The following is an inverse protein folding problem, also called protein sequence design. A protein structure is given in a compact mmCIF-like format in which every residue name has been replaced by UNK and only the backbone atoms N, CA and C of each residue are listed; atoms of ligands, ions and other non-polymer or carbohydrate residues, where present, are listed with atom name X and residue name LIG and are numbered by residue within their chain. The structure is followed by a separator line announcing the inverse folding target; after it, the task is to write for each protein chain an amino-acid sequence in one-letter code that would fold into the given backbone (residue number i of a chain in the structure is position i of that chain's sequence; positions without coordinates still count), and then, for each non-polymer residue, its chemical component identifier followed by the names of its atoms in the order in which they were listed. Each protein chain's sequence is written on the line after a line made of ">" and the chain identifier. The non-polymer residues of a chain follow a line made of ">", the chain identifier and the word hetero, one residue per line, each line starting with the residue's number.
data_IF_232354346943
#
_entry.id   IF_232354346943
#
_cell.length_a   1.000
_cell.length_b   1.000
_cell.length_c   1.000
_cell.angle_alpha   90.00
_cell.angle_beta   90.00
_cell.angle_gamma   90.00
#
_symmetry.space_group_name_H-M   'P 1'
#
loop_
_entity.id
_entity.type
_entity.pdbx_description
1 polymer ?
#
# COMPACT_ATOMS: atom_id res chain seq x y z
N UNK A 1 26.72 -61.10 -23.68
CA UNK A 1 27.14 -60.23 -24.93
C UNK A 1 26.33 -59.21 -24.66
N UNK A 2 27.13 -58.05 -24.59
CA UNK A 2 26.33 -56.27 -24.00
C UNK A 2 26.69 -55.54 -25.53
N UNK A 3 25.67 -55.29 -25.51
CA UNK A 3 25.19 -54.29 -26.75
C UNK A 3 25.67 -52.93 -26.35
N UNK A 4 26.53 -52.46 -27.00
CA UNK A 4 26.62 -50.77 -26.59
C UNK A 4 26.23 -50.17 -27.47
N UNK A 5 25.41 -49.35 -27.20
CA UNK A 5 24.13 -48.34 -27.68
C UNK A 5 24.82 -47.45 -28.40
N UNK A 6 25.52 -46.61 -29.95
CA UNK A 6 25.66 -45.82 -29.60
C UNK A 6 24.85 -44.45 -29.83
N UNK A 7 25.54 -43.53 -28.50
CA UNK A 7 24.88 -42.26 -28.35
C UNK A 7 25.37 -40.97 -29.67
N UNK A 8 25.57 -40.94 -30.61
CA UNK A 8 26.08 -40.25 -31.88
C UNK A 8 25.40 -39.40 -32.82
N UNK A 9 23.61 -39.44 -32.73
CA UNK A 9 22.83 -38.87 -33.46
C UNK A 9 22.78 -37.28 -32.67
N UNK A 10 23.05 -36.85 -31.95
CA UNK A 10 22.20 -35.32 -31.28
C UNK A 10 23.17 -34.40 -31.70
N UNK A 11 24.38 -34.61 -31.86
CA UNK A 11 25.78 -33.85 -32.08
C UNK A 11 26.21 -33.43 -33.70
N UNK A 12 25.33 -33.96 -34.59
CA UNK A 12 25.69 -33.60 -36.30
C UNK A 12 23.99 -32.85 -36.55
N UNK A 13 23.44 -33.06 -35.83
CA UNK A 13 22.42 -32.26 -36.25
C UNK A 13 22.41 -30.15 -35.97
N UNK A 14 23.35 -30.21 -34.25
CA UNK A 14 23.91 -28.95 -34.23
C UNK A 14 25.27 -28.68 -34.87
N UNK A 15 25.98 -29.40 -35.59
CA UNK A 15 27.53 -28.68 -36.71
C UNK A 15 26.43 -28.41 -37.82
N UNK A 16 25.43 -29.18 -38.36
CA UNK A 16 24.86 -28.73 -39.55
C UNK A 16 24.18 -27.09 -39.50
N UNK A 17 23.24 -26.92 -38.16
CA UNK A 17 22.77 -25.96 -37.57
C UNK A 17 23.49 -24.74 -37.73
N UNK A 18 24.93 -24.65 -37.37
CA UNK A 18 26.29 -23.71 -36.93
C UNK A 18 26.30 -23.65 -38.11
N UNK A 19 27.18 -24.62 -38.99
CA UNK A 19 27.21 -24.34 -39.94
C UNK A 19 26.82 -23.32 -41.20
N UNK A 20 25.05 -23.24 -41.46
CA UNK A 20 23.96 -22.79 -41.51
C UNK A 20 24.55 -21.41 -40.85
N UNK A 21 24.35 -20.78 -40.04
CA UNK A 21 24.30 -19.75 -39.10
C UNK A 21 25.63 -18.88 -40.00
N UNK A 22 26.43 -19.82 -39.75
CA UNK A 22 27.62 -19.34 -40.08
C UNK A 22 27.84 -18.75 -41.61
N UNK A 23 27.41 -19.65 -42.16
CA UNK A 23 27.36 -18.83 -44.28
C UNK A 23 26.41 -17.69 -44.31
N UNK A 24 25.35 -17.94 -43.18
CA UNK A 24 24.60 -16.50 -43.23
C UNK A 24 24.82 -15.63 -42.70
N UNK A 25 25.60 -15.46 -41.80
CA UNK A 25 26.21 -14.37 -41.40
C UNK A 25 26.93 -13.92 -41.64
N UNK A 26 28.30 -14.66 -43.13
CA UNK A 26 29.12 -14.34 -43.36
C UNK A 26 28.40 -13.77 -45.13
N UNK A 27 27.54 -13.92 -45.44
CA UNK A 27 26.98 -13.30 -46.49
C UNK A 27 26.02 -11.79 -46.17
N UNK A 28 25.90 -11.68 -45.07
CA UNK A 28 25.09 -10.71 -44.51
C UNK A 28 26.59 -9.64 -44.18
N UNK A 29 27.60 -9.96 -43.73
CA UNK A 29 28.75 -9.29 -43.49
C UNK A 29 29.14 -8.94 -44.77
N UNK A 30 29.42 -9.18 -46.00
CA UNK A 30 29.64 -9.08 -47.36
C UNK A 30 28.82 -7.77 -48.14
N UNK A 31 27.34 -7.98 -47.87
CA UNK A 31 26.64 -7.35 -48.10
C UNK A 31 26.54 -5.97 -47.03
N UNK A 32 26.35 -6.21 -46.21
CA UNK A 32 26.47 -4.99 -45.11
C UNK A 32 27.44 -4.53 -44.13
N UNK A 33 28.49 -4.26 -44.35
CA UNK A 33 29.43 -4.46 -43.55
C UNK A 33 29.31 -3.52 -42.34
N UNK A 34 28.47 -2.18 -42.53
CA UNK A 34 28.50 -1.60 -41.55
C UNK A 34 27.53 -1.70 -40.32
N UNK A 35 26.75 -1.97 -41.02
CA UNK A 35 25.08 -2.13 -39.98
C UNK A 35 25.59 -3.74 -39.40
N UNK A 36 26.11 -5.15 -39.84
CA UNK A 36 26.58 -5.68 -38.83
C UNK A 36 27.71 -6.03 -37.93
N UNK A 37 28.63 -4.75 -38.15
CA UNK A 37 29.45 -4.27 -37.38
C UNK A 37 28.71 -3.69 -36.27
N UNK A 38 27.53 -2.76 -36.61
CA UNK A 38 27.02 -2.18 -35.39
C UNK A 38 26.09 -3.18 -34.71
N UNK A 39 25.19 -4.17 -35.25
CA UNK A 39 24.46 -5.33 -34.47
C UNK A 39 24.93 -6.17 -33.49
N UNK A 40 27.06 -6.58 -34.14
CA UNK A 40 27.59 -7.22 -33.59
C UNK A 40 27.95 -6.97 -31.81
N UNK A 41 28.29 -5.14 -32.36
CA UNK A 41 29.12 -4.32 -30.94
C UNK A 41 27.87 -4.28 -29.80
N UNK A 42 26.48 -4.46 -30.68
CA UNK A 42 25.34 -3.92 -29.87
C UNK A 42 24.95 -5.07 -29.12
N UNK A 43 24.92 -6.22 -29.64
CA UNK A 43 24.97 -8.14 -29.24
C UNK A 43 25.78 -8.04 -28.42
N UNK A 44 26.91 -7.58 -28.20
CA UNK A 44 28.08 -8.11 -27.06
C UNK A 44 27.71 -6.98 -25.85
N UNK A 45 27.03 -5.68 -26.49
CA UNK A 45 26.64 -4.74 -25.09
C UNK A 45 25.71 -5.53 -24.32
N UNK A 46 24.99 -6.04 -24.93
CA UNK A 46 23.84 -6.42 -24.55
C UNK A 46 24.13 -7.75 -23.78
N UNK A 47 24.78 -8.63 -23.90
CA UNK A 47 25.16 -9.59 -23.00
C UNK A 47 26.23 -9.47 -22.33
N UNK A 48 26.88 -8.51 -22.32
CA UNK A 48 27.90 -7.76 -21.18
C UNK A 48 26.65 -7.77 -20.16
N UNK A 49 25.47 -6.46 -20.35
CA UNK A 49 25.07 -5.84 -19.61
C UNK A 49 24.00 -6.91 -19.01
N UNK A 50 23.39 -8.15 -19.61
CA UNK A 50 22.70 -9.71 -18.92
C UNK A 50 23.69 -10.09 -18.23
N UNK A 51 24.99 -10.66 -18.56
CA UNK A 51 25.86 -11.11 -18.03
C UNK A 51 26.06 -10.29 -16.62
N UNK A 52 26.60 -8.86 -16.42
CA UNK A 52 26.59 -8.76 -15.35
C UNK A 52 25.75 -8.43 -14.22
N UNK A 53 24.19 -8.09 -14.63
CA UNK A 53 22.94 -8.07 -13.83
C UNK A 53 22.53 -9.51 -13.24
N UNK A 54 22.81 -10.80 -14.25
CA UNK A 54 22.96 -12.23 -13.94
C UNK A 54 24.07 -12.26 -12.36
N UNK A 55 25.24 -11.77 -12.85
CA UNK A 55 25.86 -11.77 -11.73
C UNK A 55 26.36 -10.94 -10.24
N UNK A 56 25.38 -9.96 -10.07
CA UNK A 56 24.74 -9.25 -9.48
C UNK A 56 23.78 -9.07 -8.70
N UNK A 57 22.87 -10.62 -9.01
CA UNK A 57 21.92 -10.82 -8.28
C UNK A 57 22.01 -11.14 -6.79
N UNK A 58 21.26 -10.11 -6.07
CA UNK A 58 21.22 -10.55 -4.44
C UNK A 58 21.45 -12.15 -4.81
N UNK A 59 21.80 -12.55 -3.62
CA UNK A 59 21.65 -13.65 -3.12
C UNK A 59 20.99 -13.74 -2.31
N UNK A 60 20.00 -14.94 -2.97
CA UNK A 60 19.32 -15.38 -1.85
C UNK A 60 19.43 -16.17 -0.34
N UNK A 61 20.33 -15.56 -0.69
CA UNK A 61 20.47 -15.94 1.35
C UNK A 61 19.29 -15.75 1.71
N UNK A 62 18.59 -16.55 2.58
CA UNK A 62 17.62 -16.65 3.36
C UNK A 62 18.18 -15.55 4.54
N UNK A 63 17.85 -14.55 4.33
CA UNK A 63 18.23 -13.13 5.15
C UNK A 63 16.51 -13.88 5.78
N UNK A 64 16.77 -14.13 6.96
CA UNK A 64 15.52 -14.03 7.93
C UNK A 64 15.26 -12.71 8.12
N UNK A 65 13.60 -12.15 7.44
CA UNK A 65 12.98 -11.20 7.41
C UNK A 65 13.10 -10.85 8.83
N UNK A 66 13.64 -10.03 9.23
CA UNK A 66 14.14 -8.98 9.99
C UNK A 66 12.51 -9.04 10.48
N UNK A 67 12.03 -8.76 12.13
CA UNK A 67 10.34 -9.61 12.24
C UNK A 67 10.01 -7.27 12.11
N UNK A 68 9.05 -7.19 11.67
CA UNK A 68 8.78 -5.90 11.54
C UNK A 68 8.84 -5.10 12.38
N UNK A 69 9.38 -3.80 13.25
CA UNK A 69 9.65 -3.41 13.92
C UNK A 69 8.34 -3.06 14.86
N UNK A 70 8.46 -3.26 16.33
CA UNK A 70 7.50 -3.24 17.26
C UNK A 70 6.63 -1.82 16.79
N UNK A 71 5.24 -2.07 16.79
CA UNK A 71 4.38 -1.27 16.72
C UNK A 71 4.89 0.70 18.12
N UNK A 72 4.87 1.95 17.55
CA UNK A 72 5.23 2.53 18.96
C UNK A 72 3.63 2.36 19.57
N UNK A 73 4.47 2.48 21.43
CA UNK A 73 3.37 2.25 22.20
C UNK A 73 2.31 3.24 21.80
N UNK A 74 1.34 3.06 21.72
CA UNK A 74 -0.38 3.64 22.06
C UNK A 74 -0.41 4.10 23.00
N UNK A 75 -0.86 5.04 23.53
CA UNK A 75 -0.97 6.37 24.61
C UNK A 75 -2.86 5.83 24.89
N UNK A 76 -2.27 4.42 25.38
CA UNK A 76 -3.43 4.06 25.60
C UNK A 76 -4.07 3.78 27.67
N UNK A 77 -4.92 3.40 27.72
CA UNK A 77 -4.82 2.79 29.47
C UNK A 77 -5.01 1.67 29.84
N UNK A 78 -4.46 1.15 30.16
CA UNK A 78 -4.21 -0.51 30.25
C UNK A 78 -5.16 -1.19 31.03
N UNK A 79 -6.57 -1.38 30.39
CA UNK A 79 -6.88 -2.75 30.38
C UNK A 79 -7.04 -3.66 29.32
N UNK A 80 -7.22 -4.79 29.52
CA UNK A 80 -7.73 -5.92 29.00
C UNK A 80 -8.82 -5.62 27.70
N UNK A 81 -8.38 -5.91 26.99
CA UNK A 81 -9.72 -5.75 25.57
C UNK A 81 -10.79 -5.86 26.14
N UNK A 82 -11.64 -6.91 27.37
CA UNK A 82 -12.76 -6.95 27.52
C UNK A 82 -13.43 -6.50 28.47
N UNK A 83 -12.41 -5.50 29.37
CA UNK A 83 -12.59 -4.45 29.73
C UNK A 83 -12.98 -3.34 29.45
N UNK A 84 -12.00 -3.06 28.37
CA UNK A 84 -11.88 -1.54 27.27
C UNK A 84 -13.46 -1.78 26.61
N UNK A 85 -13.88 -2.78 25.70
CA UNK A 85 -15.08 -2.92 25.27
C UNK A 85 -16.25 -2.55 26.56
N UNK A 86 -16.09 -2.90 27.76
CA UNK A 86 -17.08 -2.64 28.66
C UNK A 86 -16.83 -1.15 29.44
N UNK A 87 -15.90 -0.76 29.34
CA UNK A 87 -15.75 0.82 29.17
C UNK A 87 -16.67 1.28 28.37
N UNK A 88 -15.72 1.65 27.55
CA UNK A 88 -16.27 2.21 26.01
C UNK A 88 -18.00 2.02 25.77
N UNK A 89 -18.45 0.98 26.19
CA UNK A 89 -19.94 0.88 26.07
C UNK A 89 -21.28 1.84 27.24
N UNK A 90 -20.49 1.60 28.50
CA UNK A 90 -20.99 2.66 29.64
C UNK A 90 -20.58 4.07 28.96
N UNK A 91 -19.74 5.01 28.33
CA UNK A 91 -19.82 6.22 27.78
C UNK A 91 -20.81 6.21 27.00
N UNK A 92 -22.15 7.27 26.96
CA UNK A 92 -22.84 7.30 26.48
C UNK A 92 -22.58 8.25 24.96
N UNK A 93 -22.92 7.79 23.72
CA UNK A 93 -22.74 8.68 22.47
C UNK A 93 -23.81 10.35 22.61
N UNK A 94 -22.76 10.86 22.89
CA UNK A 94 -23.37 12.68 23.12
C UNK A 94 -24.75 12.99 22.64
N UNK A 95 -25.64 13.27 23.40
CA UNK A 95 -26.69 13.45 22.82
C UNK A 95 -26.63 15.14 22.23
N UNK A 96 -27.41 15.86 21.48
CA UNK A 96 -27.56 16.94 20.74
C UNK A 96 -26.95 16.47 19.25
N UNK A 97 -27.13 17.78 17.99
CA UNK A 97 -27.12 17.48 17.13
C UNK A 97 -25.30 16.78 16.59
N UNK A 98 -25.91 15.75 15.86
CA UNK A 98 -24.22 15.70 15.80
C UNK A 98 -24.40 15.98 13.75
N UNK A 99 -23.90 17.57 12.99
CA UNK A 99 -24.29 17.87 11.98
C UNK A 99 -23.74 16.85 11.14
N UNK A 100 -23.89 16.53 9.82
CA UNK A 100 -23.29 15.73 8.61
C UNK A 100 -22.51 17.01 8.23
N UNK A 101 -21.48 16.32 7.68
CA UNK A 101 -20.25 17.03 7.23
C UNK A 101 -20.36 17.22 6.10
N UNK A 102 -20.30 18.24 5.68
CA UNK A 102 -20.32 19.08 4.14
C UNK A 102 -19.59 18.23 2.97
N UNK A 103 -20.07 17.97 1.51
CA UNK A 103 -18.98 17.38 0.82
C UNK A 103 -17.73 17.73 0.43
N UNK A 104 -16.94 16.39 0.39
CA UNK A 104 -15.25 16.88 -0.17
C UNK A 104 -15.20 16.58 -1.28
N UNK A 105 -15.20 18.06 -2.20
CA UNK A 105 -15.23 17.74 -3.78
C UNK A 105 -13.59 18.48 -3.99
N UNK A 106 -12.78 17.20 -4.43
CA UNK A 106 -11.10 17.68 -4.44
C UNK A 106 -10.82 18.55 -5.62
N UNK A 107 -9.66 19.58 -5.40
CA UNK A 107 -9.21 20.46 -5.85
C UNK A 107 -7.93 20.22 -6.20
N UNK A 108 -7.94 20.00 -7.67
CA UNK A 108 -6.66 19.69 -7.91
C UNK A 108 -5.83 19.36 -9.52
N UNK A 109 -4.89 18.87 -10.14
CA UNK A 109 -4.65 18.22 -11.03
C UNK A 109 -5.03 17.06 -11.16
N UNK A 110 -4.95 16.05 -12.24
CA UNK A 110 -4.80 14.83 -12.07
C UNK A 110 -3.63 13.85 -11.54
N UNK A 111 -2.59 14.40 -11.47
CA UNK A 111 -1.69 14.09 -10.40
C UNK A 111 -2.01 14.15 -9.31
N UNK A 112 -2.00 15.34 -8.74
CA UNK A 112 -2.64 15.56 -7.51
C UNK A 112 -3.66 14.67 -6.88
N UNK A 113 -4.90 14.31 -7.84
CA UNK A 113 -5.75 13.64 -7.67
C UNK A 113 -5.39 12.37 -7.24
N UNK A 114 -4.79 11.69 -8.64
CA UNK A 114 -4.59 10.01 -8.28
C UNK A 114 -2.99 10.00 -7.05
N UNK A 115 -2.30 10.52 -6.18
CA UNK A 115 -1.78 10.98 -5.31
C UNK A 115 -2.59 10.74 -3.83
N UNK A 116 -3.51 11.95 -3.87
CA UNK A 116 -4.77 11.82 -3.08
C UNK A 116 -5.32 10.35 -2.78
N UNK A 117 -6.10 10.08 -3.97
CA UNK A 117 -6.90 8.80 -4.00
C UNK A 117 -5.84 7.66 -3.27
N UNK A 118 -4.72 7.41 -3.87
CA UNK A 118 -3.52 6.32 -2.99
C UNK A 118 -3.34 6.60 -1.67
N UNK A 119 -3.62 7.65 -1.72
CA UNK A 119 -3.31 7.90 0.21
C UNK A 119 -4.37 7.16 1.18
N UNK A 120 -5.35 8.15 0.57
CA UNK A 120 -6.84 7.83 1.00
C UNK A 120 -7.39 6.03 1.33
N UNK A 121 -7.26 5.80 0.51
CA UNK A 121 -7.20 4.26 0.32
C UNK A 121 -6.39 3.49 0.85
N UNK A 122 -4.80 3.89 0.78
CA UNK A 122 -3.86 3.24 2.10
C UNK A 122 -4.62 3.48 3.62
N UNK A 123 -5.13 4.35 3.60
CA UNK A 123 -5.74 4.88 5.16
C UNK A 123 -6.93 3.62 5.07
N UNK A 124 -7.91 3.92 4.27
CA UNK A 124 -9.32 2.93 4.40
C UNK A 124 -8.65 1.52 4.41
N UNK A 125 -7.81 1.21 3.03
CA UNK A 125 -7.42 -0.54 3.52
C UNK A 125 -6.69 -0.70 4.71
N UNK A 126 -5.78 -0.26 5.55
CA UNK A 126 -4.89 -0.76 6.63
C UNK A 126 -5.86 -0.65 7.87
N UNK A 127 -7.04 0.60 7.65
CA UNK A 127 -7.50 0.59 8.87
C UNK A 127 -8.88 0.19 9.54
N UNK A 128 -9.76 -0.22 8.00
CA UNK A 128 -11.35 -0.20 7.98
C UNK A 128 -10.82 -1.98 6.92
N UNK A 129 -9.53 -2.79 6.59
CA UNK A 129 -9.65 -3.59 5.30
C UNK A 129 -10.81 -5.08 5.82
N UNK A 130 -10.83 -5.01 6.84
CA UNK A 130 -11.55 -6.05 7.60
C UNK A 130 -12.55 -5.93 8.43
N UNK A 131 -13.10 -4.60 8.19
CA UNK A 131 -14.67 -4.04 8.62
C UNK A 131 -15.56 -3.99 7.41
N UNK A 132 -16.88 -3.95 7.66
CA UNK A 132 -17.91 -4.08 6.71
C UNK A 132 -17.70 -2.54 5.93
N UNK A 133 -18.26 -1.98 4.80
CA UNK A 133 -18.24 -0.79 3.65
C UNK A 133 -18.41 0.36 4.95
N UNK A 134 -19.30 0.57 5.79
CA UNK A 134 -19.87 1.41 6.89
C UNK A 134 -18.60 2.21 7.56
N UNK A 135 -17.03 0.87 7.90
CA UNK A 135 -16.68 0.85 8.67
C UNK A 135 -15.38 1.86 7.60
N UNK A 136 -15.34 1.46 6.82
CA UNK A 136 -14.58 1.67 5.16
C UNK A 136 -14.70 3.06 5.46
N UNK A 137 -16.19 3.84 4.91
CA UNK A 137 -16.78 4.63 4.84
C UNK A 137 -16.19 6.17 5.85
N UNK A 138 -16.42 5.65 6.82
CA UNK A 138 -16.64 6.50 8.00
C UNK A 138 -14.92 6.73 8.68
N UNK A 139 -13.74 5.64 8.27
CA UNK A 139 -12.72 6.55 8.26
C UNK A 139 -12.29 7.41 7.01
N UNK A 140 -12.69 6.66 5.80
CA UNK A 140 -12.20 7.75 4.96
C UNK A 140 -12.63 9.12 5.16
N UNK A 141 -14.48 9.31 5.60
CA UNK A 141 -14.68 10.91 6.28
C UNK A 141 -13.81 11.77 7.17
N UNK A 142 -13.64 10.67 8.39
CA UNK A 142 -12.26 10.99 9.61
C UNK A 142 -11.25 11.87 8.56
N UNK A 143 -10.50 10.88 7.67
CA UNK A 143 -9.47 11.70 6.78
C UNK A 143 -9.87 12.92 6.38
N UNK A 144 -11.05 13.09 5.87
CA UNK A 144 -11.80 14.42 4.70
C UNK A 144 -11.92 15.44 5.83
N UNK A 145 -12.06 15.19 7.16
CA UNK A 145 -12.53 15.89 8.11
C UNK A 145 -11.19 16.76 8.70
N UNK A 146 -10.27 15.98 8.98
CA UNK A 146 -8.70 15.81 9.46
C UNK A 146 -8.37 17.19 8.04
N UNK A 147 -8.39 16.82 7.08
CA UNK A 147 -7.71 17.87 6.06
C UNK A 147 -8.42 19.42 6.21
N UNK A 148 -9.69 19.45 6.16
CA UNK A 148 -10.49 20.80 6.35
C UNK A 148 -9.63 21.12 8.40
N UNK A 149 -9.63 20.67 8.89
CA UNK A 149 -9.17 21.19 10.53
C UNK A 149 -8.37 21.97 10.61
N UNK A 150 -8.12 23.24 11.26
CA UNK A 150 -6.91 23.96 11.65
C UNK A 150 -5.65 23.21 12.63
N UNK A 151 -6.05 22.06 12.94
CA UNK A 151 -5.04 21.45 13.80
C UNK A 151 -4.67 20.35 12.83
N UNK A 152 -4.65 20.01 11.84
CA UNK A 152 -4.49 18.61 10.95
C UNK A 152 -3.92 19.71 9.93
N UNK A 153 -2.67 18.29 9.36
CA UNK A 153 -2.09 18.92 7.62
C UNK A 153 -3.54 19.23 6.72
N UNK A 154 -3.09 20.18 5.84
CA UNK A 154 -4.51 20.41 4.69
C UNK A 154 -3.86 19.96 3.62
N UNK A 155 -3.54 18.22 3.25
CA UNK A 155 -3.69 17.57 2.37
C UNK A 155 -4.04 16.25 3.13
N UNK A 156 -4.32 15.20 1.92
CA UNK A 156 -4.81 13.90 2.41
C UNK A 156 -3.55 12.92 2.82
N UNK A 157 -2.00 13.17 1.77
CA UNK A 157 -1.30 12.74 2.20
C UNK A 157 -0.75 13.08 3.61
N UNK A 158 -0.27 14.16 3.56
CA UNK A 158 -0.49 14.88 5.10
C UNK A 158 -1.29 14.29 6.17
N UNK A 159 -1.99 14.30 6.47
CA UNK A 159 -3.09 13.45 7.41
C UNK A 159 -2.25 12.19 7.71
N UNK A 160 -2.53 11.69 6.48
CA UNK A 160 -2.70 10.06 6.24
C UNK A 160 -0.59 9.39 6.78
N UNK A 161 0.22 10.38 6.39
CA UNK A 161 1.60 9.94 7.22
C UNK A 161 1.93 10.93 7.45
N UNK A 162 1.32 11.55 8.59
CA UNK A 162 1.75 12.39 9.98
C UNK A 162 2.36 11.84 10.92
N UNK A 163 3.50 12.36 11.15
CA UNK A 163 4.08 11.54 11.92
C UNK A 163 4.82 10.28 11.67
N UNK A 164 4.98 9.77 10.06
CA UNK A 164 5.33 8.88 9.85
C UNK A 164 6.98 8.12 9.48
N UNK A 165 7.69 9.56 9.76
CA UNK A 165 9.10 9.86 9.60
C UNK A 165 9.59 9.90 11.16
N UNK A 166 8.94 9.75 12.11
CA UNK A 166 9.28 10.17 13.52
C UNK A 166 9.41 8.27 14.21
N UNK A 167 10.39 8.39 15.38
CA UNK A 167 10.46 6.96 16.16
C UNK A 167 9.19 6.76 16.67
N UNK A 168 8.34 7.67 17.23
CA UNK A 168 6.81 7.28 17.65
C UNK A 168 5.99 8.28 17.36
N UNK A 169 4.49 8.23 17.57
CA UNK A 169 3.46 9.39 17.07
C UNK A 169 3.02 9.04 15.29
N UNK A 170 3.12 8.27 14.95
CA UNK A 170 2.55 7.73 13.42
C UNK A 170 1.31 8.51 14.03
N UNK A 171 -0.07 9.00 12.89
CA UNK A 171 -1.32 9.13 13.27
C UNK A 171 -1.85 7.55 12.67
N UNK A 172 -1.52 6.89 11.64
CA UNK A 172 -1.89 5.99 11.42
C UNK A 172 -0.80 4.77 11.93
N UNK A 173 -0.72 3.51 12.39
CA UNK A 173 -0.43 2.32 12.77
C UNK A 173 0.33 2.05 11.47
N UNK A 174 -0.27 1.88 10.58
CA UNK A 174 0.38 0.88 9.13
C UNK A 174 1.62 1.75 8.65
N UNK A 175 1.38 3.14 8.98
CA UNK A 175 2.17 4.05 7.92
C UNK A 175 4.05 3.82 9.04
N UNK A 176 4.27 2.78 9.75
CA UNK A 176 5.77 2.93 10.58
C UNK A 176 5.33 1.45 11.49
N UNK A 177 4.56 0.54 11.50
CA UNK A 177 4.93 -1.16 11.60
C UNK A 177 5.50 -1.82 10.78
N UNK A 178 5.71 -1.48 9.63
CA UNK A 178 5.99 -2.18 8.63
C UNK A 178 4.77 -3.06 7.59
N UNK A 179 3.71 -2.41 8.04
CA UNK A 179 2.12 -3.03 7.26
C UNK A 179 2.49 -2.49 5.60
N UNK A 180 3.60 -1.66 5.21
CA UNK A 180 3.32 -0.71 3.60
C UNK A 180 4.42 -1.79 2.90
N UNK A 181 5.29 -2.82 3.92
CA UNK A 181 6.01 -3.88 3.44
C UNK A 181 4.86 -4.97 2.57
N UNK A 182 4.01 -5.23 2.79
CA UNK A 182 3.37 -6.00 2.50
C UNK A 182 2.48 -6.08 1.48
N UNK A 183 2.45 -6.48 0.51
CA UNK A 183 1.37 -6.33 -1.02
C UNK A 183 -0.26 -6.39 -0.42
N UNK A 184 -0.81 -5.44 -0.66
CA UNK A 184 -2.27 -5.38 -0.08
C UNK A 184 -2.99 -6.44 -1.15
N UNK A 185 -4.03 -7.54 -0.68
CA UNK A 185 -4.94 -8.17 -1.62
C UNK A 185 -5.22 -6.82 -2.34
N UNK A 186 -5.80 -7.75 -3.42
CA UNK A 186 -6.70 -7.11 -5.00
C UNK A 186 -8.17 -6.41 -4.42
N UNK A 187 -8.69 -7.47 -4.00
CA UNK A 187 -10.22 -7.25 -3.79
C UNK A 187 -10.72 -5.97 -2.78
N UNK A 188 -9.26 -6.09 -1.57
CA UNK A 188 -9.46 -5.18 -0.37
C UNK A 188 -9.14 -3.87 -0.88
N UNK A 189 -8.01 -3.88 -2.03
CA UNK A 189 -7.56 -2.85 -2.33
C UNK A 189 -8.09 -1.99 -3.30
N UNK A 190 -9.06 -2.92 -4.23
CA UNK A 190 -9.96 -2.10 -5.20
C UNK A 190 -11.35 -1.76 -4.25
N UNK A 191 -11.51 -2.33 -3.13
CA UNK A 191 -12.82 -1.83 -2.25
C UNK A 191 -12.62 -0.33 -1.97
N UNK A 192 -11.48 -0.60 -1.25
CA UNK A 192 -10.17 0.95 -0.85
C UNK A 192 -10.89 1.59 -1.52
N UNK A 193 -10.03 1.64 -2.77
CA UNK A 193 -10.17 2.75 -3.83
C UNK A 193 -11.37 2.94 -4.14
N UNK A 194 -12.53 2.18 -4.69
CA UNK A 194 -13.85 2.70 -4.55
C UNK A 194 -14.30 3.54 -3.80
N UNK A 195 -14.27 3.43 -2.39
CA UNK A 195 -14.84 4.01 -1.73
C UNK A 195 -13.90 5.67 -1.33
N UNK A 196 -12.41 5.30 -1.47
CA UNK A 196 -11.91 6.88 -1.29
C UNK A 196 -12.43 7.76 -2.79
N UNK A 197 -12.48 6.80 -3.52
CA UNK A 197 -12.72 7.72 -4.89
C UNK A 197 -13.94 8.53 -4.68
N UNK A 198 -15.16 7.35 -4.37
CA UNK A 198 -16.47 8.24 -3.92
C UNK A 198 -16.81 9.46 -2.91
N UNK A 199 -15.53 9.45 -2.08
CA UNK A 199 -15.37 10.47 -0.85
C UNK A 199 -15.03 11.88 -1.56
N UNK A 200 -13.80 11.22 -2.33
CA UNK A 200 -12.82 12.46 -3.28
C UNK A 200 -14.08 13.62 -4.47
N UNK A 201 -15.23 12.21 -4.47
CA UNK A 201 -15.97 12.88 -5.48
C UNK A 201 -17.18 13.51 -4.61
N UNK A 202 -17.18 13.58 -3.09
CA UNK A 202 -18.69 14.05 -2.89
C UNK A 202 -18.90 13.52 -1.67
N UNK A 203 -18.69 11.98 -1.98
CA UNK A 203 -19.89 11.05 -1.05
C UNK A 203 -19.49 11.69 0.59
N UNK A 204 -21.00 11.71 1.74
CA UNK A 204 -20.40 11.89 2.46
C UNK A 204 -20.91 10.90 3.53
N UNK A 205 -20.16 10.30 4.48
CA UNK A 205 -20.90 9.57 5.67
C UNK A 205 -21.30 9.80 7.04
N UNK A 206 -22.69 10.08 6.95
CA UNK A 206 -23.45 11.20 7.40
C UNK A 206 -23.33 10.65 9.10
N UNK A 207 -23.28 9.26 9.48
CA UNK A 207 -23.40 9.11 10.92
C UNK A 207 -21.82 9.54 11.70
N UNK A 208 -20.51 9.46 10.97
CA UNK A 208 -19.75 9.78 12.08
C UNK A 208 -20.03 11.83 11.95
N UNK A 209 -20.41 12.29 11.05
CA UNK A 209 -20.40 13.98 11.08
C UNK A 209 -19.21 14.64 10.90
N UNK A 210 -18.75 15.41 11.33
CA UNK A 210 -17.41 15.88 12.08
C UNK A 210 -16.53 15.44 12.59
N UNK A 211 -16.76 13.89 13.04
CA UNK A 211 -15.70 12.93 13.67
C UNK A 211 -14.15 13.24 13.08
N UNK A 212 -12.89 13.72 13.79
CA UNK A 212 -11.68 13.98 13.29
C UNK A 212 -10.97 12.97 14.58
N UNK A 213 -11.62 12.53 15.53
CA UNK A 213 -10.87 10.90 16.09
C UNK A 213 -11.62 9.88 16.19
N UNK A 214 -10.99 8.93 16.26
CA UNK A 214 -11.38 7.30 16.20
C UNK A 214 -10.61 6.47 17.11
N UNK A 215 -10.64 5.41 17.69
CA UNK A 215 -10.26 4.13 18.17
C UNK A 215 -10.76 3.34 17.85
N UNK A 216 -10.71 2.10 18.38
CA UNK A 216 -10.60 0.64 18.43
C UNK A 216 -11.65 -0.17 19.44
N UNK A 217 -12.67 -0.41 19.62
CA UNK A 217 -13.89 -0.48 20.44
C UNK A 217 -12.91 -1.62 21.73
N UNK A 218 -11.86 -2.12 21.46
CA UNK A 218 -11.02 -2.89 22.08
C UNK A 218 -10.17 -2.16 23.02
N UNK A 219 -9.45 -0.97 22.95
CA UNK A 219 -8.61 -0.03 23.34
C UNK A 219 -9.21 0.98 23.97
N UNK A 220 -9.00 1.71 25.28
CA UNK A 220 -9.12 3.21 25.28
C UNK A 220 -8.03 4.29 25.72
N UNK A 221 -7.79 4.87 24.97
CA UNK A 221 -7.13 6.09 25.00
C UNK A 221 -7.76 7.22 25.79
N UNK A 222 -5.91 7.67 26.50
CA UNK A 222 -6.00 8.60 26.95
C UNK A 222 -6.65 9.40 26.83
N UNK A 223 -7.09 10.38 25.92
CA UNK A 223 -7.78 11.33 25.10
C UNK A 223 -9.07 11.66 24.76
N UNK A 224 -9.78 10.11 25.01
CA UNK A 224 -10.86 9.65 24.94
C UNK A 224 -12.00 10.37 25.64
N UNK A 225 -11.79 10.50 26.84
CA UNK A 225 -12.44 10.96 27.84
C UNK A 225 -12.27 13.04 27.47
N UNK A 226 -11.78 13.52 26.86
CA UNK A 226 -11.48 14.74 26.51
C UNK A 226 -12.52 15.40 25.29
N UNK A 227 -13.07 14.39 24.63
CA UNK A 227 -13.78 14.60 23.42
C UNK A 227 -15.50 13.86 23.58
N UNK A 228 -16.11 14.31 22.53
CA UNK A 228 -17.26 13.74 22.41
C UNK A 228 -17.59 12.60 21.84
N UNK A 229 -18.41 11.83 22.29
CA UNK A 229 -18.37 10.48 21.58
C UNK A 229 -19.76 10.22 20.56
N UNK A 230 -19.50 10.85 19.32
CA UNK A 230 -20.66 11.02 18.77
C UNK A 230 -20.95 9.86 17.63
N UNK A 231 -20.07 8.58 17.28
CA UNK A 231 -20.66 7.44 16.47
C UNK A 231 -20.11 6.30 16.81
N UNK A 232 -20.48 5.01 17.08
CA UNK A 232 -19.85 4.17 16.87
C UNK A 232 -20.14 3.00 15.56
N UNK A 233 -19.47 2.85 14.78
CA UNK A 233 -19.36 2.19 13.74
C UNK A 233 -18.66 1.18 13.41
N UNK A 234 -18.76 0.03 13.62
CA UNK A 234 -18.25 -1.37 13.06
C UNK A 234 -17.34 -1.52 14.63
N UNK A 235 -16.15 -1.73 14.65
CA UNK A 235 -15.34 -1.92 15.85
C UNK A 235 -14.54 -0.65 16.00
N UNK A 236 -15.31 0.64 15.61
CA UNK A 236 -14.54 1.74 15.79
C UNK A 236 -15.28 2.67 16.84
N UNK A 237 -15.04 3.35 17.53
CA UNK A 237 -15.49 4.92 18.11
C UNK A 237 -14.83 6.01 18.06
N UNK A 238 -16.04 7.00 17.08
CA UNK A 238 -15.74 8.24 16.92
C UNK A 238 -15.88 8.72 17.42
N UNK A 239 -15.19 9.56 17.77
CA UNK A 239 -15.09 11.57 18.41
C UNK A 239 -15.11 12.65 17.94
N UNK A 240 -15.50 14.40 18.16
CA UNK A 240 -15.49 15.00 17.72
C UNK A 240 -14.82 15.85 19.23
N UNK A 241 -14.47 17.25 18.70
CA UNK A 241 -14.15 18.13 19.82
C UNK A 241 -15.64 18.77 20.23
#
# INVERSE_FOLDING_TARGET
>A
MTQVLALSRPLDGLRRSAARVHKRAAALWRAYPRETLGLGLFGIVAAAVIGTTAASGPSLTNRAEAAPPAPPPMNVRPFAPDQALKVNAEIPVAGGPNPVATPFLFKGNAAARAQALNCLSSAVYYEAGNQDEYGARAVAQVVLNRVRHPAFPASICGVVYEGSTRPTGCQFTFTCDGSLNRQPDLDGWNRAMRIAEAALAGSVYAPVGWATHYHADYVVPYWASTLSKNAVVGAHIFYRA
#
